data_IF_078108070299
#
_entry.id   IF_078108070299
#
_cell.length_a   1.000
_cell.length_b   1.000
_cell.length_c   1.000
_cell.angle_alpha   90.00
_cell.angle_beta   90.00
_cell.angle_gamma   90.00
#
_symmetry.space_group_name_H-M   'P 1'
#
loop_
_entity.id
_entity.type
_entity.pdbx_description
1 polymer ?
#
# COMPACT_ATOMS: atom_id res chain seq x y z
N UNK A 1 76.51 2.41 -48.16
CA UNK A 1 74.79 1.94 -48.85
C UNK A 1 73.91 2.26 -46.82
N UNK A 2 73.36 3.54 -47.76
CA UNK A 2 72.71 4.10 -46.33
C UNK A 2 71.61 5.41 -47.05
N UNK A 3 69.76 5.66 -46.88
CA UNK A 3 69.35 6.81 -47.27
C UNK A 3 68.57 6.82 -48.64
N UNK A 4 67.66 6.51 -48.39
CA UNK A 4 66.33 6.97 -48.93
C UNK A 4 65.24 6.50 -48.70
N UNK A 5 64.56 6.54 -47.21
CA UNK A 5 63.17 6.15 -47.14
C UNK A 5 62.23 7.16 -46.39
N UNK A 6 62.65 8.15 -46.65
CA UNK A 6 62.08 9.39 -45.77
C UNK A 6 61.17 10.48 -47.15
N UNK A 7 60.48 10.16 -47.43
CA UNK A 7 59.67 10.92 -48.67
C UNK A 7 58.27 10.56 -49.26
N UNK A 8 57.23 9.65 -47.43
CA UNK A 8 56.44 9.62 -47.81
C UNK A 8 55.36 10.30 -46.62
N UNK A 9 55.99 10.78 -45.75
CA UNK A 9 55.60 11.53 -44.65
C UNK A 9 54.91 13.03 -44.95
N UNK A 10 55.29 13.56 -46.01
CA UNK A 10 54.99 14.41 -46.65
C UNK A 10 53.72 15.07 -47.48
N UNK A 11 52.95 14.03 -47.91
CA UNK A 11 51.72 13.99 -48.65
C UNK A 11 50.58 13.21 -47.86
N UNK A 12 50.77 12.98 -46.49
CA UNK A 12 49.80 13.01 -46.03
C UNK A 12 49.65 13.69 -44.65
N UNK A 13 49.99 15.11 -44.45
CA UNK A 13 49.64 15.81 -44.16
C UNK A 13 49.07 17.08 -44.60
N UNK A 14 49.21 16.67 -45.79
CA UNK A 14 47.86 17.53 -46.56
C UNK A 14 46.32 17.31 -47.03
N UNK A 15 46.06 15.78 -47.02
CA UNK A 15 44.87 15.35 -46.58
C UNK A 15 44.08 15.77 -45.53
N UNK A 16 44.55 16.11 -44.39
CA UNK A 16 44.04 16.18 -42.94
C UNK A 16 43.49 17.80 -43.01
N UNK A 17 43.95 18.34 -43.48
CA UNK A 17 43.87 20.10 -43.54
C UNK A 17 42.69 20.53 -44.48
N UNK A 18 41.90 19.63 -45.50
CA UNK A 18 40.47 19.99 -46.32
C UNK A 18 39.27 18.94 -45.69
N UNK A 19 39.47 18.78 -44.30
CA UNK A 19 38.23 18.49 -43.77
C UNK A 19 37.88 19.41 -42.19
N UNK A 20 38.77 20.55 -42.17
CA UNK A 20 38.69 21.38 -41.21
C UNK A 20 37.65 22.71 -41.28
N UNK A 21 37.13 22.59 -42.38
CA UNK A 21 36.17 24.12 -42.63
C UNK A 21 34.70 23.35 -43.05
N UNK A 22 34.09 23.13 -42.42
CA UNK A 22 32.62 22.70 -42.58
C UNK A 22 31.47 22.55 -41.47
N UNK A 23 31.97 23.22 -39.99
CA UNK A 23 31.11 22.88 -39.08
C UNK A 23 31.09 24.07 -38.25
N UNK A 24 31.20 25.51 -39.25
CA UNK A 24 31.19 26.55 -37.78
C UNK A 24 29.53 26.72 -38.13
N UNK A 25 29.23 26.94 -36.92
CA UNK A 25 27.67 27.39 -36.85
C UNK A 25 26.68 26.75 -36.29
N UNK A 26 26.50 25.92 -35.15
CA UNK A 26 25.12 26.51 -34.39
C UNK A 26 25.54 25.31 -32.92
N UNK A 27 25.71 25.77 -31.95
CA UNK A 27 25.66 25.41 -31.13
C UNK A 27 24.56 25.98 -29.97
N UNK A 28 23.55 24.87 -29.61
CA UNK A 28 22.77 25.47 -28.56
C UNK A 28 23.20 26.08 -27.69
N UNK A 29 22.69 27.12 -26.85
CA UNK A 29 23.29 28.12 -26.04
C UNK A 29 22.80 26.68 -24.82
N UNK A 30 24.00 26.47 -24.44
CA UNK A 30 24.61 26.02 -23.22
C UNK A 30 23.09 25.98 -21.80
N UNK A 31 22.74 25.19 -21.68
CA UNK A 31 21.15 25.16 -20.46
C UNK A 31 22.00 25.45 -19.17
N UNK A 32 22.04 26.39 -18.23
CA UNK A 32 22.58 26.69 -17.17
C UNK A 32 21.65 25.77 -16.46
N UNK A 33 22.00 24.68 -15.94
CA UNK A 33 21.09 24.00 -14.80
C UNK A 33 21.14 24.57 -13.76
N UNK A 34 19.52 24.89 -13.56
CA UNK A 34 19.51 25.71 -12.15
C UNK A 34 20.24 25.03 -10.91
N UNK A 35 20.45 25.48 -10.19
CA UNK A 35 21.73 24.77 -8.94
C UNK A 35 20.24 23.80 -7.95
N UNK A 36 21.31 23.15 -7.56
CA UNK A 36 20.86 22.18 -6.82
C UNK A 36 20.02 22.33 -5.50
N UNK A 37 18.47 23.35 -5.55
CA UNK A 37 17.73 23.35 -4.35
C UNK A 37 17.87 21.89 -3.92
N UNK A 38 18.39 21.78 -2.70
CA UNK A 38 18.44 20.72 -1.75
C UNK A 38 17.05 20.89 -1.52
N UNK A 39 16.04 19.74 -1.91
CA UNK A 39 14.59 19.60 -1.83
C UNK A 39 14.83 19.47 0.07
N UNK A 40 14.43 19.83 1.30
CA UNK A 40 14.36 19.29 2.48
C UNK A 40 13.63 17.35 2.18
N UNK A 41 14.21 16.71 2.13
CA UNK A 41 14.20 15.34 2.31
C UNK A 41 13.60 15.11 3.43
N UNK A 42 12.38 14.74 3.99
CA UNK A 42 11.58 14.25 5.14
C UNK A 42 12.75 13.79 5.48
N UNK A 43 13.59 13.78 6.52
CA UNK A 43 14.17 12.50 7.20
C UNK A 43 13.38 11.85 8.35
N UNK A 44 12.71 10.34 7.22
CA UNK A 44 11.99 9.50 8.35
C UNK A 44 12.70 8.87 9.45
N UNK A 45 12.62 8.80 10.38
CA UNK A 45 12.36 8.47 11.83
C UNK A 45 13.13 6.92 11.47
N UNK A 46 14.38 6.98 11.17
CA UNK A 46 15.02 5.75 10.91
C UNK A 46 15.05 4.47 12.38
N UNK A 47 13.43 4.09 13.27
CA UNK A 47 13.62 2.95 13.44
C UNK A 47 15.10 2.21 12.96
N UNK A 48 15.66 1.64 14.04
CA UNK A 48 16.69 0.56 13.83
C UNK A 48 16.85 -0.55 12.48
N UNK A 49 17.44 -0.56 11.59
CA UNK A 49 16.91 -1.84 10.62
C UNK A 49 16.38 -2.91 10.98
N UNK A 50 16.92 -3.41 12.08
CA UNK A 50 16.77 -4.61 13.35
C UNK A 50 15.50 -4.30 13.38
N UNK A 51 14.82 -3.20 13.94
CA UNK A 51 13.39 -3.09 14.34
C UNK A 51 12.46 -3.23 12.95
N UNK A 52 12.89 -2.61 12.03
CA UNK A 52 11.83 -2.88 10.59
C UNK A 52 12.15 -4.46 10.51
N UNK A 53 12.94 -4.91 10.19
CA UNK A 53 12.88 -6.44 9.80
C UNK A 53 12.31 -7.18 10.85
N UNK A 54 12.57 -7.06 12.46
CA UNK A 54 11.84 -8.07 13.04
C UNK A 54 10.22 -7.27 13.04
N UNK A 55 9.81 -6.50 12.65
CA UNK A 55 8.57 -5.92 12.86
C UNK A 55 7.69 -6.81 11.34
N UNK A 56 8.76 -6.87 10.37
CA UNK A 56 8.04 -7.55 9.64
C UNK A 56 7.92 -8.98 9.26
N UNK A 57 8.92 -9.83 10.38
CA UNK A 57 8.64 -10.67 10.38
C UNK A 57 7.31 -11.38 11.43
N UNK A 58 7.59 -10.43 12.27
CA UNK A 58 6.64 -10.94 13.10
C UNK A 58 4.84 -10.48 12.58
N UNK A 59 4.63 -9.86 11.06
CA UNK A 59 3.73 -9.50 10.94
C UNK A 59 3.68 -10.75 9.85
N UNK A 60 4.70 -11.06 9.16
CA UNK A 60 4.38 -12.29 8.42
C UNK A 60 3.73 -13.45 9.05
N UNK A 61 4.13 -13.73 10.47
CA UNK A 61 4.20 -15.03 11.27
C UNK A 61 2.80 -14.87 11.36
N UNK A 62 2.10 -13.74 11.84
CA UNK A 62 1.12 -13.23 12.48
C UNK A 62 0.27 -13.56 11.23
N UNK A 63 0.10 -12.63 10.35
CA UNK A 63 -0.64 -13.26 8.99
C UNK A 63 -0.91 -14.78 8.69
N UNK A 64 0.70 -15.59 9.18
CA UNK A 64 0.01 -16.53 8.78
C UNK A 64 -0.41 -17.83 9.40
N UNK A 65 -0.21 -17.31 10.43
CA UNK A 65 -1.19 -18.10 11.66
C UNK A 65 -2.65 -17.92 11.82
N UNK A 66 -2.93 -16.46 11.03
CA UNK A 66 -4.37 -15.98 11.16
C UNK A 66 -5.39 -16.17 9.82
N UNK A 67 -4.76 -16.32 9.04
CA UNK A 67 -4.57 -17.03 7.61
C UNK A 67 -5.48 -18.52 7.73
N UNK A 68 -4.42 -19.51 8.35
CA UNK A 68 -4.70 -20.77 8.80
C UNK A 68 -5.77 -20.48 9.81
N UNK A 69 -5.80 -19.88 10.55
CA UNK A 69 -7.34 -20.12 11.51
C UNK A 69 -8.54 -19.42 10.72
N UNK A 70 -8.37 -18.36 10.04
CA UNK A 70 -9.83 -17.74 9.50
C UNK A 70 -9.76 -18.98 8.44
N UNK A 71 -9.10 -19.73 7.67
CA UNK A 71 -9.06 -20.12 6.81
C UNK A 71 -10.21 -21.79 7.37
N UNK A 72 -9.30 -21.85 7.92
CA UNK A 72 -9.64 -23.52 8.83
C UNK A 72 -11.24 -23.19 9.40
N UNK A 73 -11.51 -21.77 10.03
CA UNK A 73 -12.80 -21.58 10.63
C UNK A 73 -13.87 -21.39 9.08
N UNK A 74 -13.48 -20.58 8.58
CA UNK A 74 -14.26 -20.09 7.43
C UNK A 74 -14.44 -21.66 6.44
N UNK A 75 -13.51 -23.13 5.89
CA UNK A 75 -14.27 -23.87 5.67
C UNK A 75 -14.85 -25.07 6.40
N UNK A 76 -15.15 -24.47 7.70
CA UNK A 76 -16.23 -25.18 8.45
C UNK A 76 -17.53 -24.93 8.74
N UNK A 77 -17.40 -23.45 7.91
CA UNK A 77 -18.67 -22.81 8.12
C UNK A 77 -19.51 -22.96 6.50
N UNK A 78 -18.44 -22.78 5.43
CA UNK A 78 -18.55 -23.20 4.29
C UNK A 78 -19.55 -24.55 4.03
N UNK A 79 -19.13 -25.38 4.59
CA UNK A 79 -19.29 -26.93 4.50
C UNK A 79 -21.66 -27.01 4.92
N UNK A 80 -21.22 -26.06 5.55
CA UNK A 80 -22.75 -26.31 5.99
C UNK A 80 -23.83 -25.13 5.82
N UNK A 81 -23.45 -24.22 4.73
CA UNK A 81 -24.02 -23.12 4.19
C UNK A 81 -24.28 -23.41 2.84
N UNK A 82 -25.70 -23.14 2.26
CA UNK A 82 -25.85 -23.01 0.81
C UNK A 82 -24.80 -21.79 0.00
N UNK A 83 -24.60 -22.56 -1.30
CA UNK A 83 -24.19 -21.66 -2.27
C UNK A 83 -24.37 -20.63 -2.89
N UNK A 84 -25.24 -20.51 -2.26
CA UNK A 84 -26.17 -19.13 -2.31
C UNK A 84 -25.47 -17.89 -1.40
N UNK A 85 -25.74 -18.02 -0.86
CA UNK A 85 -25.08 -17.73 0.72
C UNK A 85 -23.98 -17.72 0.84
N UNK A 86 -22.76 -18.29 0.29
CA UNK A 86 -21.69 -18.77 0.35
C UNK A 86 -20.91 -16.93 -0.43
N UNK A 87 -21.60 -17.08 -1.80
CA UNK A 87 -21.21 -15.68 -2.60
C UNK A 87 -21.83 -14.51 -1.44
N UNK A 88 -22.61 -14.88 -1.13
CA UNK A 88 -22.70 -12.84 -0.38
C UNK A 88 -22.00 -12.93 0.92
N UNK A 89 -21.22 -14.05 1.49
CA UNK A 89 -20.25 -13.76 2.70
C UNK A 89 -18.96 -13.74 1.72
N UNK A 90 -18.22 -14.27 0.64
CA UNK A 90 -17.18 -13.91 -0.30
C UNK A 90 -17.30 -12.15 -0.28
N UNK A 91 -18.26 -12.00 -0.77
CA UNK A 91 -18.53 -10.14 -1.05
C UNK A 91 -18.27 -9.51 0.33
N UNK A 92 -19.23 -9.92 1.12
CA UNK A 92 -18.63 -9.64 2.60
C UNK A 92 -17.27 -9.14 3.17
N UNK A 93 -16.64 -10.45 2.79
CA UNK A 93 -15.32 -10.43 3.11
C UNK A 93 -14.00 -9.50 2.35
N UNK A 94 -14.89 -9.38 1.02
CA UNK A 94 -13.78 -8.39 0.67
C UNK A 94 -14.17 -6.77 0.51
N UNK A 95 -15.81 -6.84 1.37
CA UNK A 95 -15.93 -5.29 1.49
C UNK A 95 -15.82 -5.17 3.02
N UNK A 96 -15.30 -5.72 3.73
CA UNK A 96 -14.36 -5.61 5.35
C UNK A 96 -12.56 -5.29 5.03
N UNK A 97 -12.39 -6.26 3.67
CA UNK A 97 -11.25 -5.59 3.24
C UNK A 97 -10.69 -4.79 3.45
N UNK A 98 -11.58 -3.91 2.18
CA UNK A 98 -11.57 -2.94 1.62
C UNK A 98 -11.81 -1.93 2.61
N UNK A 99 -12.70 -2.04 3.47
CA UNK A 99 -13.47 -0.99 4.63
C UNK A 99 -12.01 -0.56 6.03
N UNK A 100 -11.03 -2.08 6.20
CA UNK A 100 -9.89 -2.06 6.67
C UNK A 100 -8.81 -1.11 5.64
N UNK A 101 -8.60 -1.23 4.50
CA UNK A 101 -7.69 -0.42 3.67
C UNK A 101 -8.53 1.39 4.08
N UNK A 102 -9.64 1.65 4.25
CA UNK A 102 -10.11 3.07 4.40
C UNK A 102 -9.31 3.14 5.28
N UNK A 103 -9.89 2.88 6.50
CA UNK A 103 -9.36 2.95 8.03
C UNK A 103 -7.57 3.45 8.27
N UNK A 104 -6.79 2.54 7.28
CA UNK A 104 -5.36 2.30 7.50
C UNK A 104 -5.02 3.82 6.58
N UNK A 105 -5.62 3.78 5.15
CA UNK A 105 -4.98 4.75 4.65
C UNK A 105 -5.51 6.20 5.71
N UNK A 106 -6.88 6.06 6.34
CA UNK A 106 -7.28 7.62 7.51
C UNK A 106 -6.17 7.59 8.14
N UNK A 107 -5.93 6.86 8.90
CA UNK A 107 -5.14 7.43 10.07
C UNK A 107 -3.81 7.44 9.44
N UNK A 108 -3.13 7.34 8.17
CA UNK A 108 -1.79 7.75 7.64
C UNK A 108 -2.08 9.24 7.18
N UNK A 109 -3.26 9.71 6.90
CA UNK A 109 -3.98 11.01 6.48
C UNK A 109 -3.93 12.01 7.29
N UNK A 110 -4.32 11.53 8.24
CA UNK A 110 -5.07 12.36 9.62
C UNK A 110 -3.37 12.90 10.22
N UNK A 111 -3.76 14.14 10.62
CA UNK A 111 -2.89 15.04 11.55
C UNK A 111 -3.30 14.89 12.47
N UNK A 112 -2.63 14.94 13.60
CA UNK A 112 -2.72 15.09 14.98
C UNK A 112 -3.04 16.38 15.63
N UNK A 113 -3.11 17.53 15.54
CA UNK A 113 -3.75 18.98 15.45
C UNK A 113 -5.03 18.72 15.84
N UNK A 114 -5.71 18.27 14.74
CA UNK A 114 -7.32 18.10 14.88
C UNK A 114 -7.99 17.65 16.13
N UNK A 115 -7.29 16.58 16.34
CA UNK A 115 -7.57 15.36 17.28
C UNK A 115 -7.60 15.90 18.87
N UNK A 116 -6.27 16.87 18.88
CA UNK A 116 -5.89 17.31 19.82
C UNK A 116 -6.70 18.33 20.40
N UNK A 117 -7.23 20.08 19.60
CA UNK A 117 -8.34 20.45 20.16
C UNK A 117 -9.77 19.72 20.16
N UNK A 118 -9.83 18.43 19.65
CA UNK A 118 -11.20 17.79 20.45
C UNK A 118 -11.27 17.02 21.48
N UNK A 119 -9.70 16.41 21.98
CA UNK A 119 -9.44 15.84 23.11
C UNK A 119 -9.44 17.18 24.08
N UNK A 120 -9.22 18.44 23.77
CA UNK A 120 -9.39 19.80 24.91
C UNK A 120 -11.26 19.77 25.10
N UNK A 121 -11.63 19.55 23.87
CA UNK A 121 -13.07 19.81 23.88
C UNK A 121 -13.86 18.31 24.59
N UNK A 122 -12.67 17.16 25.09
CA UNK A 122 -13.75 15.81 26.00
C UNK A 122 -14.58 15.01 24.93
N UNK A 123 -14.31 15.45 23.50
CA UNK A 123 -14.68 14.80 23.04
C UNK A 123 -14.40 13.11 23.09
N UNK A 124 -16.01 12.22 22.87
CA UNK A 124 -15.08 10.93 23.21
C UNK A 124 -14.37 9.66 22.09
N UNK A 125 -13.32 8.79 22.00
CA UNK A 125 -12.83 8.41 20.98
C UNK A 125 -11.70 9.50 20.95
N UNK A 126 -11.00 10.31 20.67
CA UNK A 126 -10.48 11.74 20.19
C UNK A 126 -8.62 10.97 21.09
N UNK A 127 -8.72 10.72 22.30
CA UNK A 127 -7.79 10.22 23.05
C UNK A 127 -6.77 8.98 22.02
N UNK A 128 -8.38 8.01 21.51
CA UNK A 128 -7.86 7.01 21.31
C UNK A 128 -7.47 6.96 19.78
N UNK A 129 -7.99 7.55 18.93
CA UNK A 129 -7.27 8.34 17.44
C UNK A 129 -6.32 9.06 17.65
N UNK A 130 -5.70 9.68 18.61
CA UNK A 130 -4.59 10.30 18.70
C UNK A 130 -3.79 9.14 19.38
N UNK A 131 -3.51 7.85 20.10
CA UNK A 131 -3.08 7.14 20.13
C UNK A 131 -2.73 5.63 18.69
N UNK A 132 -3.39 6.07 17.60
CA UNK A 132 -3.70 5.40 16.52
C UNK A 132 -2.83 6.02 15.31
N UNK A 133 -2.74 7.56 15.26
CA UNK A 133 -2.12 7.92 14.50
C UNK A 133 -0.69 8.48 14.82
N UNK A 134 -0.30 8.29 15.90
CA UNK A 134 1.25 7.76 16.88
C UNK A 134 1.65 6.49 16.33
N UNK A 135 0.76 6.16 16.18
CA UNK A 135 1.14 4.28 15.97
C UNK A 135 0.79 4.02 14.18
N UNK A 136 0.63 5.57 13.55
CA UNK A 136 0.23 4.98 11.81
C UNK A 136 0.89 4.34 11.37
N UNK A 137 1.97 4.37 10.84
CA UNK A 137 2.66 3.42 10.39
C UNK A 137 2.66 1.88 10.39
N UNK A 138 2.56 1.71 11.97
CA UNK A 138 2.31 -0.29 12.51
C UNK A 138 0.67 -0.82 11.59
N UNK A 139 0.14 0.31 12.45
CA UNK A 139 -1.66 -0.11 11.97
C UNK A 139 -1.96 0.55 10.44
N UNK A 140 -1.33 0.97 9.69
CA UNK A 140 -1.90 0.94 8.16
C UNK A 140 -0.88 -0.27 7.73
N UNK A 141 -0.04 -0.75 7.79
CA UNK A 141 0.37 -1.95 7.43
C UNK A 141 0.06 -3.13 7.85
N UNK A 142 -0.71 -2.87 8.82
CA UNK A 142 -1.58 -4.35 9.16
C UNK A 142 -2.94 -4.14 8.42
N UNK A 143 -3.42 -2.83 8.39
CA UNK A 143 -4.50 -2.78 8.17
C UNK A 143 -5.18 -2.82 6.15
N UNK A 144 -3.81 -2.75 5.95
CA UNK A 144 -3.75 -2.72 4.32
C UNK A 144 -3.17 -4.13 3.90
N UNK A 145 -1.30 -4.05 4.42
CA UNK A 145 -0.85 -5.45 4.11
C UNK A 145 -1.73 -6.91 4.74
N UNK A 146 -1.85 -7.01 5.60
CA UNK A 146 -1.81 -8.11 6.95
C UNK A 146 -3.51 -8.64 6.54
N UNK A 147 -4.67 -7.08 7.10
CA UNK A 147 -5.97 -7.79 6.55
C UNK A 147 -6.20 -7.87 5.04
N UNK A 148 -5.82 -6.92 4.62
CA UNK A 148 -6.09 -6.89 2.42
C UNK A 148 -5.86 -8.49 2.41
N UNK A 149 -4.46 -8.65 2.76
CA UNK A 149 -3.43 -9.73 1.77
C UNK A 149 -4.74 -11.25 2.20
N UNK A 150 -5.24 -11.63 3.57
CA UNK A 150 -5.76 -12.58 4.30
C UNK A 150 -7.50 -12.01 3.37
N UNK A 151 -7.79 -11.32 3.44
CA UNK A 151 -9.01 -11.04 2.65
C UNK A 151 -9.54 -11.66 1.12
N UNK A 152 -7.89 -11.15 1.07
CA UNK A 152 -8.27 -11.24 -0.81
C UNK A 152 -7.66 -12.85 -1.31
N UNK A 153 -6.86 -13.71 0.02
CA UNK A 153 -6.56 -15.32 -0.17
C UNK A 153 -7.78 -15.59 0.34
N UNK A 154 -8.74 -15.63 1.53
CA UNK A 154 -9.69 -16.18 1.66
C UNK A 154 -10.76 -15.87 0.57
N UNK A 155 -11.48 -14.71 -0.12
CA UNK A 155 -11.95 -14.70 -0.67
C UNK A 155 -12.05 -15.38 -2.29
N UNK A 156 -10.76 -15.16 -2.33
CA UNK A 156 -10.71 -15.88 -3.75
C UNK A 156 -10.68 -17.38 -3.16
N UNK A 157 -10.07 -18.21 -2.44
CA UNK A 157 -9.73 -19.61 -2.36
C UNK A 157 -11.59 -20.00 -1.96
N UNK A 158 -12.28 -19.14 -1.31
CA UNK A 158 -13.69 -19.31 -0.82
C UNK A 158 -14.67 -19.42 -2.43
N UNK A 159 -14.27 -18.12 -3.05
CA UNK A 159 -14.65 -18.40 -4.44
C UNK A 159 -14.63 -19.64 -5.38
N UNK A 160 -13.51 -19.93 -5.26
CA UNK A 160 -12.78 -20.98 -6.13
C UNK A 160 -13.82 -22.48 -6.14
N UNK A 161 -13.84 -22.55 -4.62
CA UNK A 161 -14.57 -23.49 -3.81
C UNK A 161 -16.13 -23.47 -4.11
N UNK A 162 -16.63 -22.39 -4.35
CA UNK A 162 -17.70 -22.73 -4.52
C UNK A 162 -18.38 -22.78 -6.03
N UNK A 163 -16.99 -22.38 -6.71
CA UNK A 163 -17.69 -22.47 -8.13
C UNK A 163 -17.13 -24.09 -8.42
N UNK A 164 -16.16 -24.45 -7.44
CA UNK A 164 -16.00 -25.79 -8.14
C UNK A 164 -17.42 -26.94 -7.39
N UNK A 165 -17.95 -26.65 -6.28
CA UNK A 165 -19.19 -26.72 -5.71
C UNK A 165 -20.28 -27.03 -6.57
N UNK A 166 -20.34 -25.81 -7.46
CA UNK A 166 -21.63 -25.77 -8.02
C UNK A 166 -21.45 -26.20 -9.95
N UNK A 167 -20.00 -25.82 -10.63
CA UNK A 167 -20.04 -26.33 -11.50
C UNK A 167 -18.86 -28.07 -11.77
N UNK A 168 -18.47 -28.28 -11.25
CA UNK A 168 -18.21 -29.54 -11.00
C UNK A 168 -18.63 -30.61 -12.08
N UNK A 169 -18.09 -31.08 -13.40
CA UNK A 169 -18.77 -32.03 -14.63
C UNK A 169 -19.28 -30.80 -15.25
N UNK A 170 -19.13 -29.56 -15.87
CA UNK A 170 -19.01 -28.88 -16.65
C UNK A 170 -18.00 -28.33 -17.63
N UNK A 171 -17.83 -28.95 -18.88
CA UNK A 171 -16.59 -28.78 -19.95
C UNK A 171 -16.02 -26.79 -19.94
N UNK A 172 -16.90 -26.27 -19.33
CA UNK A 172 -16.43 -24.55 -19.28
C UNK A 172 -15.86 -23.87 -17.86
N UNK A 173 -15.77 -25.11 -16.80
CA UNK A 173 -15.29 -24.75 -15.50
C UNK A 173 -13.77 -23.57 -15.70
N UNK A 174 -13.20 -23.98 -16.07
CA UNK A 174 -11.65 -22.89 -16.02
C UNK A 174 -12.56 -21.67 -16.25
N UNK A 175 -13.09 -21.31 -17.78
CA UNK A 175 -13.38 -19.50 -18.04
C UNK A 175 -14.41 -19.31 -17.03
N UNK A 176 -14.88 -19.61 -16.55
CA UNK A 176 -16.44 -19.46 -15.18
C UNK A 176 -15.42 -19.11 -13.96
N UNK A 177 -14.52 -20.50 -13.75
CA UNK A 177 -13.45 -19.84 -12.71
C UNK A 177 -12.70 -18.67 -12.64
N UNK A 178 -12.28 -18.07 -14.05
CA UNK A 178 -11.26 -17.32 -14.14
C UNK A 178 -12.04 -15.93 -14.35
N UNK A 179 -13.20 -15.98 -14.46
CA UNK A 179 -13.89 -14.68 -15.09
C UNK A 179 -14.61 -13.97 -13.69
N UNK A 180 -15.13 -15.56 -12.92
CA UNK A 180 -15.17 -14.85 -11.12
C UNK A 180 -14.02 -14.94 -10.31
N UNK A 181 -13.12 -15.21 -10.70
CA UNK A 181 -11.52 -14.87 -9.87
C UNK A 181 -11.12 -13.21 -10.37
N UNK A 182 -11.29 -13.06 -11.57
CA UNK A 182 -10.97 -12.12 -12.22
C UNK A 182 -11.88 -10.93 -11.87
N UNK A 183 -13.29 -11.34 -11.41
CA UNK A 183 -14.02 -10.16 -10.97
C UNK A 183 -13.85 -9.96 -9.49
N UNK A 184 -13.09 -10.97 -8.78
CA UNK A 184 -13.25 -11.10 -7.07
C UNK A 184 -11.86 -10.10 -7.08
N UNK A 185 -10.93 -10.17 -7.96
CA UNK A 185 -10.05 -9.09 -8.03
C UNK A 185 -9.33 -7.82 -8.49
N UNK A 186 -10.99 -7.75 -9.34
CA UNK A 186 -11.23 -6.07 -10.07
C UNK A 186 -11.52 -5.30 -9.33
N UNK A 187 -12.59 -6.43 -8.43
CA UNK A 187 -13.50 -5.57 -7.06
C UNK A 187 -12.08 -5.20 -6.21
N UNK A 188 -11.61 -6.42 -5.34
CA UNK A 188 -10.72 -5.97 -4.65
C UNK A 188 -10.09 -5.00 -4.82
N UNK A 189 -9.13 -4.97 -5.89
CA UNK A 189 -7.89 -3.82 -6.53
C UNK A 189 -8.64 -2.88 -6.51
N UNK A 190 -10.03 -2.94 -7.24
CA UNK A 190 -10.62 -1.27 -7.58
C UNK A 190 -11.00 -0.59 -6.27
N UNK A 191 -11.26 -1.80 -5.24
CA UNK A 191 -12.07 -0.86 -3.50
C UNK A 191 -10.46 -0.55 -3.26
N UNK A 192 -9.52 -1.35 -3.80
CA UNK A 192 -8.07 -0.59 -2.29
C UNK A 192 -7.87 0.58 -3.41
N UNK A 193 -8.23 1.47 -4.71
CA UNK A 193 -7.94 2.32 -5.05
C UNK A 193 -9.37 3.39 -5.32
N UNK A 194 -9.97 3.25 -4.67
CA UNK A 194 -11.58 3.92 -4.36
C UNK A 194 -11.19 4.16 -2.82
N UNK A 195 -10.38 3.21 -2.07
CA UNK A 195 -10.65 3.45 -0.87
C UNK A 195 -9.50 4.80 -0.45
N UNK A 196 -8.48 4.60 -0.78
CA UNK A 196 -7.75 5.53 -1.04
C UNK A 196 -7.83 7.27 -1.12
N UNK A 197 -8.98 7.19 -2.32
CA UNK A 197 -9.76 8.68 -2.62
C UNK A 197 -10.52 9.39 -1.40
N UNK A 198 -11.17 8.13 -0.83
CA UNK A 198 -12.20 8.25 -0.21
C UNK A 198 -11.69 8.74 1.38
N UNK A 199 -10.40 7.75 1.41
CA UNK A 199 -9.83 7.88 3.10
C UNK A 199 -8.90 9.21 3.18
N UNK A 200 -8.43 9.59 2.09
CA UNK A 200 -7.82 10.90 1.74
C UNK A 200 -8.65 12.25 1.59
N UNK A 201 -10.09 12.23 1.48
CA UNK A 201 -10.94 13.38 1.50
C UNK A 201 -11.30 13.37 2.51
N UNK A 202 -11.80 12.53 3.49
CA UNK A 202 -12.72 12.35 4.79
C UNK A 202 -11.92 11.52 5.80
N UNK A 203 -10.31 12.41 5.84
CA UNK A 203 -10.01 10.84 7.04
C UNK A 203 -10.28 11.34 8.08
N UNK A 204 -10.66 12.86 8.86
CA UNK A 204 -10.64 13.02 10.04
C UNK A 204 -12.20 12.86 10.47
N UNK A 205 -13.31 12.25 9.18
CA UNK A 205 -14.50 12.26 9.81
C UNK A 205 -14.63 10.49 10.21
N UNK A 206 -13.38 9.84 9.14
CA UNK A 206 -13.57 8.14 9.07
C UNK A 206 -12.61 8.06 10.86
N UNK A 207 -11.85 8.58 10.72
CA UNK A 207 -10.90 8.37 12.14
C UNK A 207 -11.51 8.80 13.35
N UNK A 208 -12.66 9.38 13.44
CA UNK A 208 -13.43 9.98 14.54
C UNK A 208 -14.24 9.33 14.72
N UNK A 209 -15.54 8.34 13.98
CA UNK A 209 -15.69 7.17 13.81
C UNK A 209 -15.62 6.11 14.21
N UNK A 210 -13.81 6.16 13.83
CA UNK A 210 -13.10 4.56 14.71
C UNK A 210 -12.87 4.84 16.01
N UNK A 211 -12.47 5.79 15.89
CA UNK A 211 -12.17 6.43 17.20
C UNK A 211 -13.06 6.30 18.39
N UNK A 212 -14.74 6.82 18.00
CA UNK A 212 -15.56 6.36 19.21
C UNK A 212 -15.89 5.16 19.35
N UNK A 213 -16.09 4.25 17.91
CA UNK A 213 -16.48 2.68 18.18
C UNK A 213 -15.35 2.62 18.68
N UNK A 214 -13.79 2.70 18.86
CA UNK A 214 -12.95 1.86 19.76
C UNK A 214 -13.17 2.17 21.58
N UNK A 215 -13.79 3.60 21.56
CA UNK A 215 -14.30 4.13 22.62
C UNK A 215 -15.29 3.83 23.23
N UNK A 216 -16.17 2.96 22.70
CA UNK A 216 -17.47 2.19 23.14
C UNK A 216 -17.28 0.85 23.27
N UNK A 217 -16.34 0.37 22.63
CA UNK A 217 -15.97 -0.93 22.71
C UNK A 217 -14.77 -0.96 23.89
N UNK A 218 -13.99 -0.08 24.21
CA UNK A 218 -13.08 0.08 25.34
C UNK A 218 -13.38 1.02 26.25
N UNK A 219 -14.29 0.93 27.37
CA UNK A 219 -14.63 1.66 28.32
C UNK A 219 -13.80 2.18 29.13
N UNK A 220 -13.13 3.40 28.99
CA UNK A 220 -12.20 4.26 29.62
C UNK A 220 -11.83 4.26 30.72
N UNK A 221 -11.55 2.94 31.33
CA UNK A 221 -10.84 3.23 32.65
C UNK A 221 -9.70 3.90 32.79
N UNK A 222 -10.05 5.15 32.58
CA UNK A 222 -8.82 6.16 33.21
C UNK A 222 -9.09 7.61 33.28
N UNK A 223 -9.52 7.63 34.57
CA UNK A 223 -9.57 9.18 34.89
C UNK A 223 -7.79 9.21 35.51
N UNK A 224 -8.05 10.66 35.91
CA UNK A 224 -6.69 10.99 36.49
C UNK A 224 -5.72 10.66 35.90
N UNK A 225 -5.25 11.83 35.27
CA UNK A 225 -3.70 12.76 35.67
C UNK A 225 -3.76 14.07 34.25
N UNK A 226 -3.89 15.21 34.64
CA UNK A 226 -3.63 16.33 34.29
C UNK A 226 -3.87 17.08 34.60
N UNK A 227 -4.00 17.43 36.24
CA UNK A 227 -3.55 18.48 37.01
C UNK A 227 -3.01 18.95 37.48
N UNK A 228 -2.07 20.14 37.68
CA UNK A 228 -0.76 20.38 38.44
C UNK A 228 0.16 21.43 37.62
N UNK A 229 -0.46 22.48 36.84
CA UNK A 229 0.05 23.43 36.79
C UNK A 229 0.31 24.09 38.53
#
# INVERSE_FOLDING_TARGET
>A
MSTKRFDIGKEMEKMDNHHKIAHSGFLPKRFKSPGKKQLPVKKSSSGSRRERSVWAISVTVISFILSLSILFLSSTVFDKITPYFSFIIVLLIIFIGVFFDIVGVAVTAADEKPFHAMASKKYKGAAQAIKLIRKADKVASICNDVVGDICGVVSGTAGAAIIFRFFSGHANYGLIEAVVGGLIAAITVGGKAFAKKFGMKDSHVILYKVGTLMAFFAPSNNGKKQEKG
#
